data_IF_072271299677
#
_entry.id   IF_072271299677
#
_cell.length_a   1.000
_cell.length_b   1.000
_cell.length_c   1.000
_cell.angle_alpha   90.00
_cell.angle_beta   90.00
_cell.angle_gamma   90.00
#
_symmetry.space_group_name_H-M   'P 1'
#
loop_
_entity.id
_entity.type
_entity.pdbx_description
1 polymer ?
#
# COMPACT_ATOMS: atom_id res chain seq x y z
N UNK A 1 61.42 23.73 -26.62
CA UNK A 1 60.62 24.94 -24.74
C UNK A 1 58.96 25.16 -25.52
N UNK A 2 57.99 24.17 -25.34
CA UNK A 2 56.98 24.54 -25.97
C UNK A 2 55.91 23.85 -24.82
N UNK A 3 55.10 24.94 -24.04
CA UNK A 3 54.36 24.33 -22.53
C UNK A 3 53.05 23.78 -23.04
N UNK A 4 52.48 22.57 -22.85
CA UNK A 4 51.37 21.60 -23.43
C UNK A 4 50.87 22.31 -21.98
N UNK A 5 49.54 22.98 -22.56
CA UNK A 5 48.59 23.09 -21.53
C UNK A 5 47.51 21.76 -21.51
N UNK A 6 47.15 21.22 -20.28
CA UNK A 6 46.69 20.02 -19.98
C UNK A 6 45.16 20.87 -19.58
N UNK A 7 44.06 20.91 -20.30
CA UNK A 7 42.90 21.35 -20.15
C UNK A 7 42.23 20.25 -19.39
N UNK A 8 41.80 19.78 -18.71
CA UNK A 8 40.67 18.77 -18.10
C UNK A 8 39.50 18.99 -18.43
N UNK A 9 38.47 18.48 -19.65
CA UNK A 9 36.98 18.93 -19.53
C UNK A 9 36.76 17.17 -18.72
N UNK A 10 36.18 18.21 -17.23
CA UNK A 10 35.21 17.21 -16.60
C UNK A 10 34.07 17.56 -17.75
N UNK A 11 33.68 15.87 -17.93
CA UNK A 11 32.13 15.79 -18.38
C UNK A 11 31.21 15.36 -17.49
N UNK A 12 30.82 16.30 -16.90
CA UNK A 12 29.62 16.15 -16.37
C UNK A 12 28.38 15.56 -16.70
N UNK A 13 28.47 13.69 -16.47
CA UNK A 13 27.54 13.46 -17.48
C UNK A 13 25.73 13.15 -16.33
N UNK A 14 25.23 14.54 -16.48
CA UNK A 14 23.76 14.20 -16.84
C UNK A 14 22.78 13.03 -16.24
N UNK A 15 21.85 13.99 -15.83
CA UNK A 15 20.71 13.41 -15.78
C UNK A 15 20.45 12.05 -14.48
N UNK A 16 19.64 12.98 -13.45
CA UNK A 16 19.44 12.69 -12.62
C UNK A 16 17.50 12.39 -13.27
N UNK A 17 17.22 11.19 -13.53
CA UNK A 17 15.72 11.58 -14.19
C UNK A 17 14.62 11.06 -13.38
N UNK A 18 14.74 11.76 -12.17
CA UNK A 18 13.61 11.91 -11.28
C UNK A 18 12.46 11.84 -12.06
N UNK A 19 11.97 11.82 -13.01
CA UNK A 19 10.24 11.17 -13.24
C UNK A 19 9.44 10.77 -12.02
N UNK A 20 9.15 10.88 -10.93
CA UNK A 20 8.47 11.15 -10.01
C UNK A 20 7.13 11.53 -10.94
N UNK A 21 6.36 10.73 -11.32
CA UNK A 21 5.36 11.36 -11.54
C UNK A 21 4.34 10.87 -10.04
N UNK A 22 3.64 11.85 -10.10
CA UNK A 22 2.71 11.87 -8.69
C UNK A 22 1.92 10.38 -8.48
N UNK A 23 1.87 10.12 -7.61
CA UNK A 23 0.81 8.67 -7.38
C UNK A 23 -0.45 9.13 -7.53
N UNK A 24 -1.38 10.16 -8.03
CA UNK A 24 -2.22 10.06 -8.63
C UNK A 24 -2.02 9.78 -10.82
N UNK A 25 -1.14 10.42 -11.28
CA UNK A 25 -0.52 10.25 -12.39
C UNK A 25 -0.28 8.90 -12.95
N UNK A 26 0.11 8.01 -11.48
CA UNK A 26 0.40 6.68 -11.77
C UNK A 26 -0.84 5.82 -11.82
N UNK A 27 -1.96 6.44 -11.06
CA UNK A 27 -3.11 6.15 -11.21
C UNK A 27 -4.26 6.16 -11.88
N UNK A 28 -3.69 7.37 -12.66
CA UNK A 28 -4.48 7.66 -14.06
C UNK A 28 -4.13 6.84 -15.59
N UNK A 29 -2.35 6.11 -15.13
CA UNK A 29 -2.32 5.47 -16.19
C UNK A 29 -2.82 3.66 -15.58
N UNK A 30 -3.32 3.64 -14.35
CA UNK A 30 -3.98 2.76 -14.01
C UNK A 30 -5.28 1.88 -14.36
N UNK A 31 -6.47 3.19 -15.37
CA UNK A 31 -7.47 3.04 -15.00
C UNK A 31 -7.79 3.60 -17.24
N UNK A 32 -8.56 3.16 -17.75
CA UNK A 32 -8.23 3.05 -19.42
C UNK A 32 -9.24 4.27 -19.46
N UNK A 33 -8.55 5.31 -20.40
CA UNK A 33 -9.29 6.99 -20.41
C UNK A 33 -10.22 6.98 -20.99
N UNK A 34 -11.28 6.24 -20.75
CA UNK A 34 -12.77 6.14 -21.39
C UNK A 34 -13.75 6.84 -20.27
N UNK A 35 -13.23 7.67 -19.32
CA UNK A 35 -13.90 8.44 -18.39
C UNK A 35 -13.53 9.86 -18.12
N UNK A 36 -13.83 10.62 -19.42
CA UNK A 36 -13.31 11.81 -18.67
C UNK A 36 -14.35 12.86 -17.67
N UNK A 37 -13.32 12.89 -16.17
CA UNK A 37 -14.25 13.62 -15.19
C UNK A 37 -13.56 14.92 -15.36
N UNK A 38 -13.94 16.41 -15.51
CA UNK A 38 -13.74 17.85 -15.37
C UNK A 38 -13.91 18.04 -13.89
N UNK A 39 -12.27 18.12 -13.13
CA UNK A 39 -12.03 18.58 -11.54
C UNK A 39 -12.17 20.41 -12.24
N UNK A 40 -13.39 20.93 -11.60
CA UNK A 40 -13.74 22.22 -11.11
C UNK A 40 -13.21 22.25 -9.98
N UNK A 41 -12.32 23.20 -9.92
CA UNK A 41 -11.70 23.48 -8.60
C UNK A 41 -12.44 24.98 -8.05
N UNK A 42 -13.12 24.30 -6.79
CA UNK A 42 -13.79 26.14 -5.91
C UNK A 42 -12.75 25.85 -4.86
N UNK A 43 -12.06 27.39 -4.75
CA UNK A 43 -11.36 28.06 -3.71
C UNK A 43 -12.64 28.01 -2.35
N UNK A 44 -12.41 27.78 -0.96
CA UNK A 44 -13.43 28.59 -0.27
C UNK A 44 -12.11 28.12 0.85
N UNK A 45 -11.41 29.64 1.44
CA UNK A 45 -11.06 29.53 2.95
C UNK A 45 -11.31 29.53 3.79
N UNK A 46 -11.72 29.49 5.12
CA UNK A 46 -12.58 29.50 5.94
C UNK A 46 -11.37 29.28 7.37
N UNK A 47 -11.59 30.99 7.55
CA UNK A 47 -10.37 30.70 8.85
C UNK A 47 -11.49 30.97 10.14
N UNK A 48 -11.25 29.67 10.98
CA UNK A 48 -12.01 29.24 12.60
C UNK A 48 -10.76 28.90 13.58
N UNK A 49 -10.06 29.64 14.27
CA UNK A 49 -9.83 29.83 15.29
C UNK A 49 -10.99 29.11 16.41
N UNK A 50 -9.99 27.85 17.05
CA UNK A 50 -11.03 26.94 17.95
C UNK A 50 -10.04 26.63 19.52
N UNK A 51 -9.89 27.18 20.26
CA UNK A 51 -9.25 26.91 21.32
C UNK A 51 -9.63 25.29 22.28
N UNK A 52 -8.52 24.41 21.87
CA UNK A 52 -8.59 23.02 22.91
C UNK A 52 -8.03 22.71 23.71
N UNK A 53 -8.98 22.51 25.13
CA UNK A 53 -8.06 22.06 26.52
C UNK A 53 -7.52 20.88 26.75
N UNK A 54 -6.59 21.14 26.92
CA UNK A 54 -5.57 19.55 26.89
C UNK A 54 -5.79 18.97 28.04
N UNK A 55 -7.17 17.67 28.09
CA UNK A 55 -6.43 16.96 29.38
C UNK A 55 -5.29 15.37 28.50
N UNK A 56 -4.80 15.34 29.18
CA UNK A 56 -3.37 14.32 29.43
C UNK A 56 -3.83 13.43 28.67
N UNK A 57 -3.55 12.36 27.49
CA UNK A 57 -3.94 10.93 27.34
C UNK A 57 -3.04 9.87 28.09
N UNK A 58 -4.20 9.12 28.48
CA UNK A 58 -3.72 7.59 29.25
C UNK A 58 -3.15 6.98 28.37
N UNK A 59 -1.74 7.04 29.16
CA UNK A 59 -0.37 6.13 28.18
C UNK A 59 -0.82 4.61 28.31
N UNK A 60 -1.79 4.28 27.30
CA UNK A 60 -1.44 3.09 26.55
C UNK A 60 -0.25 3.13 25.80
N UNK A 61 0.53 2.30 26.08
CA UNK A 61 2.09 2.29 25.41
C UNK A 61 1.54 1.91 24.18
N UNK A 62 0.88 2.36 23.40
CA UNK A 62 0.77 1.96 21.62
C UNK A 62 2.10 1.79 20.80
N UNK A 63 3.04 0.82 20.84
CA UNK A 63 3.94 0.51 20.20
C UNK A 63 4.12 0.67 18.72
N UNK A 64 4.30 1.79 18.16
CA UNK A 64 4.23 1.67 17.20
C UNK A 64 5.40 1.15 16.06
N UNK A 65 5.50 0.72 15.51
CA UNK A 65 6.72 -0.06 14.40
C UNK A 65 6.17 0.28 12.95
N UNK A 66 7.39 0.43 11.78
CA UNK A 66 7.25 0.61 10.58
C UNK A 66 6.99 -0.75 9.91
N UNK A 67 6.52 -0.85 8.96
CA UNK A 67 6.12 -2.25 8.06
C UNK A 67 6.32 -1.68 6.62
N UNK A 68 6.70 -2.72 5.74
CA UNK A 68 6.16 -2.81 4.15
C UNK A 68 5.23 -3.17 3.85
N UNK A 69 4.16 -2.05 2.91
CA UNK A 69 3.43 -3.10 2.20
C UNK A 69 3.15 -2.93 1.17
N UNK A 70 2.80 -4.27 0.25
CA UNK A 70 3.32 -4.23 -1.06
C UNK A 70 1.37 -5.04 -1.98
N UNK A 71 1.17 -4.07 -2.24
CA UNK A 71 -0.46 -4.54 -3.40
C UNK A 71 0.36 -4.99 -4.90
N UNK A 72 -0.36 -5.91 -5.11
CA UNK A 72 0.35 -6.00 -6.38
C UNK A 72 -0.82 -6.80 -7.19
N UNK A 73 -1.23 -7.02 -8.23
CA UNK A 73 -2.00 -7.89 -9.25
C UNK A 73 -2.01 -7.14 -10.95
N UNK A 74 -1.77 -8.07 -11.70
CA UNK A 74 -2.17 -8.15 -12.94
C UNK A 74 -3.64 -7.24 -13.22
N UNK A 75 -3.79 -6.51 -14.42
CA UNK A 75 -4.51 -5.74 -14.87
C UNK A 75 -6.04 -6.33 -14.77
N UNK A 76 -6.33 -7.24 -15.38
CA UNK A 76 -6.84 -7.86 -15.52
C UNK A 76 -7.43 -9.12 -14.09
N UNK A 77 -6.85 -9.26 -13.26
CA UNK A 77 -6.24 -9.93 -11.79
C UNK A 77 -7.09 -9.33 -10.93
N UNK A 78 -6.78 -10.37 -9.87
CA UNK A 78 -7.01 -9.81 -8.47
C UNK A 78 -6.18 -9.26 -7.86
N UNK A 79 -6.33 -8.51 -6.82
CA UNK A 79 -4.84 -7.62 -6.01
C UNK A 79 -4.27 -8.81 -4.96
N UNK A 80 -3.22 -9.09 -4.90
CA UNK A 80 -2.12 -9.62 -3.61
C UNK A 80 -1.79 -8.90 -2.73
N UNK A 81 -2.20 -8.40 -1.42
CA UNK A 81 -1.34 -7.31 -0.81
C UNK A 81 -0.64 -8.38 0.47
N UNK A 82 0.64 -7.86 0.46
CA UNK A 82 1.22 -8.46 1.57
C UNK A 82 2.57 -7.72 2.20
N UNK A 83 2.59 -7.96 3.64
CA UNK A 83 3.19 -7.33 4.75
C UNK A 83 4.39 -7.77 5.31
N UNK A 84 5.71 -6.71 5.03
CA UNK A 84 6.99 -7.31 5.39
C UNK A 84 7.44 -6.50 6.98
N UNK A 85 8.10 -6.85 7.61
CA UNK A 85 8.57 -6.22 8.74
C UNK A 85 9.87 -5.00 7.36
N UNK A 86 10.80 -5.54 6.56
CA UNK A 86 11.43 -5.36 5.53
C UNK A 86 11.83 -5.51 4.65
N UNK A 87 12.54 -5.19 3.30
CA UNK A 87 11.66 -5.54 2.05
C UNK A 87 12.44 -6.88 1.46
N UNK A 88 13.60 -7.52 2.24
CA UNK A 88 14.09 -8.36 2.11
C UNK A 88 13.72 -9.82 2.88
N UNK A 89 12.61 -9.40 4.12
CA UNK A 89 12.03 -10.84 4.81
C UNK A 89 11.00 -11.61 4.28
N UNK A 90 10.94 -12.46 5.02
CA UNK A 90 9.63 -13.25 4.26
C UNK A 90 8.35 -12.65 4.83
N UNK A 91 7.20 -12.51 4.23
CA UNK A 91 5.95 -12.19 4.39
C UNK A 91 5.17 -12.14 5.67
N UNK A 92 4.64 -11.18 6.70
CA UNK A 92 4.55 -12.08 7.69
C UNK A 92 2.79 -12.38 7.64
N UNK A 93 2.43 -11.62 6.45
CA UNK A 93 0.94 -11.82 5.63
C UNK A 93 0.89 -11.29 4.34
N UNK A 94 0.19 -12.67 3.58
CA UNK A 94 -0.19 -12.34 2.18
C UNK A 94 -1.82 -12.94 1.80
N UNK A 95 -2.40 -11.68 1.23
CA UNK A 95 -3.65 -11.95 1.01
C UNK A 95 -4.19 -12.12 -0.58
N UNK A 96 -5.42 -12.56 -0.87
CA UNK A 96 -5.39 -12.24 -2.17
C UNK A 96 -6.67 -11.99 -1.91
N UNK A 97 -7.28 -10.62 -2.26
CA UNK A 97 -8.69 -10.32 -2.24
C UNK A 97 -9.57 -10.48 -3.63
N UNK A 98 -10.54 -10.57 -3.38
CA UNK A 98 -11.88 -11.03 -4.16
C UNK A 98 -12.07 -9.82 -5.43
N UNK A 99 -11.59 -8.57 -4.90
CA UNK A 99 -11.61 -7.54 -5.65
C UNK A 99 -10.61 -7.37 -6.95
N UNK A 100 -11.03 -6.99 -8.05
CA UNK A 100 -10.20 -6.63 -9.27
C UNK A 100 -9.07 -5.82 -9.02
N UNK A 101 -7.93 -5.70 -9.58
CA UNK A 101 -7.20 -4.61 -8.94
C UNK A 101 -7.37 -3.56 -10.36
N UNK A 102 -7.89 -3.53 -10.97
CA UNK A 102 -8.67 -1.95 -11.59
C UNK A 102 -9.69 -1.59 -10.39
N UNK A 103 -10.56 -2.14 -9.67
CA UNK A 103 -11.36 -1.92 -8.65
C UNK A 103 -10.41 -0.76 -7.51
N UNK A 104 -9.62 -1.67 -7.18
CA UNK A 104 -8.50 -0.94 -5.99
C UNK A 104 -8.33 0.41 -6.44
N UNK A 105 -7.56 0.45 -7.80
CA UNK A 105 -6.90 1.32 -8.35
C UNK A 105 -7.96 2.54 -8.71
N UNK A 106 -9.36 2.57 -8.98
CA UNK A 106 -10.31 3.44 -8.88
C UNK A 106 -10.87 3.91 -7.85
N UNK A 107 -10.64 3.37 -6.52
CA UNK A 107 -10.79 3.55 -5.29
C UNK A 107 -9.31 4.88 -4.99
N UNK A 108 -8.57 4.72 -5.10
CA UNK A 108 -6.92 5.27 -4.95
C UNK A 108 -7.42 6.50 -5.64
N UNK A 109 -8.18 6.62 -6.70
CA UNK A 109 -8.16 8.22 -7.06
C UNK A 109 -8.70 8.90 -6.79
N UNK A 110 -9.92 8.72 -5.65
CA UNK A 110 -10.23 10.00 -4.96
C UNK A 110 -9.48 10.33 -3.97
N UNK A 111 -8.24 9.70 -3.48
CA UNK A 111 -7.11 10.41 -2.57
C UNK A 111 -6.98 9.86 -1.12
N UNK A 112 -8.14 9.13 -0.78
CA UNK A 112 -8.17 8.31 0.44
C UNK A 112 -9.28 6.78 0.58
N UNK A 113 -8.55 5.86 0.61
CA UNK A 113 -8.74 4.21 0.50
C UNK A 113 -8.48 3.67 2.37
N UNK A 114 -9.87 3.46 2.77
CA UNK A 114 -9.66 2.73 3.77
C UNK A 114 -10.14 1.42 3.60
N UNK A 115 -9.18 0.29 3.50
CA UNK A 115 -9.43 -1.14 3.64
C UNK A 115 -9.58 -1.71 5.13
N UNK A 116 -11.20 -2.24 5.23
CA UNK A 116 -11.11 -2.79 6.76
C UNK A 116 -11.54 -4.69 6.22
N UNK A 117 -10.66 -5.45 7.10
CA UNK A 117 -10.30 -6.77 7.06
C UNK A 117 -11.30 -7.02 8.23
N UNK A 118 -12.19 -7.62 8.15
CA UNK A 118 -13.41 -8.22 9.66
C UNK A 118 -13.12 -9.96 9.38
N UNK A 119 -12.85 -10.77 11.04
CA UNK A 119 -13.26 -11.71 11.15
C UNK A 119 -14.27 -12.07 12.22
N UNK A 120 -15.14 -13.21 12.37
CA UNK A 120 -15.48 -13.60 13.17
C UNK A 120 -14.90 -14.26 14.13
N UNK A 121 -14.95 -14.20 15.94
CA UNK A 121 -14.46 -15.37 16.65
C UNK A 121 -14.89 -16.60 15.90
N UNK A 122 -13.87 -17.60 15.87
CA UNK A 122 -13.90 -18.98 15.94
C UNK A 122 -15.54 -19.23 17.10
N UNK A 123 -16.11 -19.92 16.92
CA UNK A 123 -16.64 -20.32 18.05
C UNK A 123 -16.36 -20.90 19.26
N UNK A 124 -16.90 -20.74 20.35
CA UNK A 124 -15.97 -20.85 21.73
C UNK A 124 -16.22 -22.20 22.50
N UNK A 125 -16.57 -23.25 21.48
CA UNK A 125 -16.85 -24.62 21.51
C UNK A 125 -14.93 -25.60 21.65
N UNK A 126 -14.39 -24.28 20.88
CA UNK A 126 -12.72 -24.99 21.11
C UNK A 126 -11.92 -24.77 22.03
N UNK A 127 -12.02 -25.35 23.06
CA UNK A 127 -11.69 -24.90 24.13
C UNK A 127 -10.06 -24.79 23.94
N UNK A 128 -9.52 -23.92 24.37
CA UNK A 128 -8.07 -23.08 24.87
C UNK A 128 -7.41 -22.75 23.34
N UNK A 129 -8.02 -22.89 22.21
CA UNK A 129 -6.97 -22.35 21.25
C UNK A 129 -6.94 -20.97 21.58
N UNK A 130 -5.72 -20.68 21.89
CA UNK A 130 -4.89 -19.45 21.92
C UNK A 130 -5.17 -18.59 20.79
N UNK A 131 -5.87 -17.20 21.18
CA UNK A 131 -6.50 -16.20 20.19
C UNK A 131 -5.20 -16.41 19.10
N UNK A 132 -5.09 -17.05 18.17
CA UNK A 132 -4.32 -16.47 17.33
C UNK A 132 -3.46 -14.94 16.58
N UNK A 133 -2.76 -14.84 16.32
CA UNK A 133 -2.44 -13.74 15.52
C UNK A 133 -2.94 -13.30 14.86
N UNK A 134 -3.63 -12.25 14.41
CA UNK A 134 -4.36 -11.86 13.20
C UNK A 134 -3.83 -11.85 11.87
N UNK A 135 -2.41 -12.47 12.10
CA UNK A 135 -1.92 -12.54 10.50
C UNK A 135 -2.22 -14.28 10.29
N UNK A 136 -2.81 -14.90 11.38
CA UNK A 136 -3.01 -16.43 10.99
C UNK A 136 -4.28 -16.72 10.41
N UNK A 137 -5.36 -15.31 10.48
CA UNK A 137 -6.51 -15.13 10.34
C UNK A 137 -6.78 -15.80 8.76
N UNK A 138 -7.42 -16.83 8.69
CA UNK A 138 -7.52 -17.69 6.88
C UNK A 138 -8.14 -16.92 5.98
N UNK A 139 -9.41 -16.39 6.51
CA UNK A 139 -10.94 -15.88 5.86
C UNK A 139 -11.14 -14.15 6.53
N UNK A 140 -11.61 -13.14 5.87
CA UNK A 140 -11.64 -11.70 5.98
C UNK A 140 -12.73 -11.44 5.14
N UNK A 141 -13.66 -10.87 5.87
CA UNK A 141 -14.80 -9.90 4.89
C UNK A 141 -14.14 -8.76 4.64
N UNK A 142 -14.12 -8.25 3.82
CA UNK A 142 -13.47 -7.14 2.87
C UNK A 142 -14.08 -5.55 2.59
N UNK A 143 -14.11 -4.51 3.07
CA UNK A 143 -14.70 -3.76 2.83
C UNK A 143 -13.93 -2.63 2.60
N UNK A 144 -14.43 -1.91 1.42
CA UNK A 144 -13.61 -0.60 0.98
C UNK A 144 -14.53 0.63 0.99
N UNK A 145 -13.67 1.46 1.68
CA UNK A 145 -14.37 3.49 2.41
C UNK A 145 -15.76 2.79 3.22
N UNK A 146 -15.71 2.11 4.20
CA UNK A 146 -17.38 1.63 4.41
C UNK A 146 -18.14 0.37 4.12
N UNK A 147 -18.25 -0.18 2.68
CA UNK A 147 -18.93 -0.97 1.79
C UNK A 147 -18.48 -2.14 1.94
N UNK A 148 -18.75 -3.06 2.27
CA UNK A 148 -18.62 -4.59 1.69
C UNK A 148 -18.39 -4.98 0.12
N UNK A 149 -16.97 -5.33 -0.22
CA UNK A 149 -16.78 -5.45 -1.75
C UNK A 149 -16.21 -6.78 -1.66
N UNK A 150 -16.23 -7.85 -0.78
CA UNK A 150 -15.91 -9.31 -1.10
C UNK A 150 -15.48 -9.78 0.16
N UNK A 151 -14.20 -10.58 -0.43
CA UNK A 151 -13.66 -11.49 0.70
C UNK A 151 -11.90 -10.99 0.81
N UNK A 152 -11.06 -11.25 1.33
CA UNK A 152 -9.85 -11.38 1.55
C UNK A 152 -9.30 -12.71 2.30
N UNK A 153 -8.80 -13.09 1.71
CA UNK A 153 -8.05 -15.06 1.40
C UNK A 153 -6.27 -14.52 1.89
N UNK A 154 -5.82 -15.30 3.15
CA UNK A 154 -4.71 -15.77 3.00
C UNK A 154 -4.30 -17.39 2.79
N UNK A 155 -3.19 -17.09 1.78
CA UNK A 155 -2.83 -18.24 1.10
C UNK A 155 -1.54 -17.71 1.26
N UNK A 156 -0.71 -19.27 0.80
CA UNK A 156 1.01 -19.42 0.78
C UNK A 156 1.68 -18.50 -0.71
N UNK A 157 3.05 -18.44 -0.66
CA UNK A 157 3.72 -17.90 -1.66
C UNK A 157 3.15 -18.65 -3.21
N UNK A 158 3.32 -18.71 -3.69
CA UNK A 158 3.36 -18.90 -5.09
C UNK A 158 4.82 -18.86 -6.03
N UNK A 159 5.44 -19.51 -6.63
CA UNK A 159 6.36 -19.23 -7.37
C UNK A 159 6.24 -17.90 -8.30
N UNK A 160 5.33 -17.51 -8.47
CA UNK A 160 5.21 -16.03 -8.93
C UNK A 160 5.54 -14.92 -8.00
N UNK A 161 5.05 -15.18 -6.71
CA UNK A 161 5.01 -14.37 -6.10
C UNK A 161 6.11 -13.74 -5.15
N UNK A 162 7.15 -15.20 -5.35
CA UNK A 162 8.44 -14.65 -4.99
C UNK A 162 9.26 -14.16 -5.93
N UNK A 163 9.04 -14.60 -7.30
CA UNK A 163 9.45 -13.60 -8.61
C UNK A 163 9.96 -12.33 -8.10
N UNK A 164 7.68 -11.78 -8.05
CA UNK A 164 7.65 -10.31 -7.55
C UNK A 164 8.08 -9.87 -6.50
N UNK A 165 8.19 -10.18 -5.16
CA UNK A 165 8.92 -10.09 -4.03
C UNK A 165 10.69 -9.61 -4.03
N UNK A 166 11.30 -10.97 -4.95
CA UNK A 166 12.37 -10.75 -5.39
C UNK A 166 13.25 -9.03 -6.66
N UNK A 167 11.61 -8.84 -7.53
CA UNK A 167 12.24 -7.61 -7.79
C UNK A 167 11.74 -6.48 -6.93
N UNK A 168 10.51 -6.68 -6.05
CA UNK A 168 10.32 -5.96 -5.25
C UNK A 168 11.73 -5.27 -4.29
N UNK A 169 12.42 -6.17 -3.84
CA UNK A 169 13.62 -6.08 -3.23
C UNK A 169 14.74 -4.73 -3.20
N UNK A 170 14.78 -4.14 -4.10
CA UNK A 170 15.40 -2.68 -4.80
C UNK A 170 14.06 -1.78 -4.84
N UNK A 171 13.09 -1.90 -4.31
CA UNK A 171 12.27 -1.21 -4.05
C UNK A 171 11.62 -0.81 -2.81
N UNK A 172 12.14 0.95 -2.30
CA UNK A 172 11.60 1.07 -1.15
C UNK A 172 10.25 1.58 -0.56
N UNK A 173 9.91 2.34 -1.78
CA UNK A 173 8.64 3.18 -1.72
C UNK A 173 8.22 3.54 -3.22
N UNK A 174 6.91 3.21 -3.54
CA UNK A 174 6.45 3.41 -5.44
C UNK A 174 5.66 3.08 -5.62
N UNK A 175 4.99 3.30 -6.87
CA UNK A 175 3.85 2.44 -7.79
C UNK A 175 4.49 2.63 -9.10
N UNK A 176 3.86 1.57 -10.24
CA UNK A 176 4.76 1.13 -11.29
C UNK A 176 4.25 -0.74 -11.73
N UNK A 177 4.55 -0.87 -13.05
CA UNK A 177 3.99 -1.84 -13.73
C UNK A 177 5.87 -2.51 -13.90
N UNK A 178 5.53 -4.28 -13.51
CA UNK A 178 6.63 -4.98 -13.73
C UNK A 178 6.55 -5.80 -15.00
N UNK A 179 7.43 -6.22 -15.52
CA UNK A 179 7.33 -6.61 -16.76
C UNK A 179 7.28 -8.25 -16.37
N UNK A 180 6.31 -9.09 -16.03
CA UNK A 180 6.38 -10.59 -15.30
C UNK A 180 6.15 -11.49 -16.76
N UNK A 181 7.26 -12.60 -16.99
CA UNK A 181 7.14 -12.60 -18.29
C UNK A 181 6.06 -14.62 -18.19
N UNK A 182 5.28 -14.17 -17.25
CA UNK A 182 4.55 -15.66 -16.26
C UNK A 182 2.84 -14.97 -16.62
N UNK A 183 2.97 -13.75 -17.50
CA UNK A 183 1.75 -13.53 -17.88
C UNK A 183 0.86 -13.93 -18.92
N UNK A 184 -0.33 -13.86 -19.47
CA UNK A 184 -0.55 -14.51 -20.97
C UNK A 184 -0.24 -13.28 -21.67
N UNK A 185 0.36 -13.08 -23.02
CA UNK A 185 1.11 -12.14 -23.89
C UNK A 185 0.82 -10.71 -23.76
N UNK A 186 1.22 -9.68 -22.60
CA UNK A 186 0.76 -8.68 -22.95
C UNK A 186 0.20 -8.23 -22.05
N UNK A 187 -0.32 -8.98 -20.73
CA UNK A 187 -0.37 -8.17 -19.00
C UNK A 187 0.76 -7.89 -18.17
N UNK A 188 0.58 -6.94 -17.60
CA UNK A 188 1.57 -5.99 -17.26
C UNK A 188 1.04 -6.24 -15.40
N UNK A 189 1.97 -7.03 -14.88
CA UNK A 189 1.89 -7.02 -13.32
C UNK A 189 1.69 -5.55 -12.92
N UNK A 190 0.82 -4.89 -12.02
CA UNK A 190 1.10 -3.31 -11.53
C UNK A 190 1.44 -3.48 -10.06
N UNK A 191 1.69 -2.82 -9.31
CA UNK A 191 2.26 -2.79 -8.54
C UNK A 191 2.30 -1.43 -7.02
N UNK A 192 1.92 -1.32 -6.13
CA UNK A 192 1.89 -0.18 -5.03
C UNK A 192 3.28 -0.90 -4.01
N UNK A 193 4.05 -0.41 -3.44
CA UNK A 193 4.71 -0.59 -2.22
C UNK A 193 4.90 1.06 -1.46
N UNK A 194 4.80 0.54 0.07
CA UNK A 194 4.91 2.05 1.07
C UNK A 194 5.19 1.64 2.06
N UNK A 195 5.61 2.51 2.63
CA UNK A 195 6.17 2.34 4.39
C UNK A 195 4.93 2.62 5.08
N UNK A 196 4.27 1.40 5.92
CA UNK A 196 3.29 1.83 6.61
C UNK A 196 3.66 1.95 7.94
N UNK A 197 2.99 2.83 8.83
CA UNK A 197 3.03 2.94 10.52
C UNK A 197 1.65 1.52 11.19
N UNK A 198 2.29 0.86 11.48
CA UNK A 198 1.57 -0.56 12.33
C UNK A 198 1.60 0.30 13.71
N UNK A 199 0.24 0.21 13.98
CA UNK A 199 -0.52 0.54 15.55
C UNK A 199 -1.43 -0.85 15.90
N UNK A 200 -1.22 -1.54 17.03
CA UNK A 200 -1.76 -2.43 17.56
C UNK A 200 -2.48 -1.93 18.68
N UNK A 201 -3.91 -1.98 18.24
CA UNK A 201 -5.00 -1.67 19.11
C UNK A 201 -4.76 -2.39 20.55
N UNK A 202 -5.27 -3.99 19.90
CA UNK A 202 -5.41 -4.96 20.93
C UNK A 202 -5.13 -6.07 20.18
N UNK A 203 -4.75 -7.36 20.84
CA UNK A 203 -4.84 -8.72 20.22
C UNK A 203 -6.01 -8.93 19.17
N UNK A 204 -7.07 -8.54 18.71
CA UNK A 204 -8.17 -8.44 17.88
C UNK A 204 -7.75 -7.40 17.23
N UNK A 205 -7.44 -6.05 17.32
CA UNK A 205 -7.44 -4.91 16.46
C UNK A 205 -5.79 -4.61 15.99
N UNK A 206 -5.20 -4.62 14.47
CA UNK A 206 -4.01 -3.57 13.89
C UNK A 206 -4.47 -2.78 12.66
N UNK A 207 -3.98 -1.79 13.09
CA UNK A 207 -4.15 -0.58 11.86
C UNK A 207 -2.67 -0.26 11.20
N UNK A 208 -2.63 -0.54 9.82
CA UNK A 208 -1.83 0.37 9.00
C UNK A 208 -1.84 1.20 8.09
N UNK A 209 -1.30 2.62 8.56
CA UNK A 209 -1.58 3.83 7.83
C UNK A 209 -0.13 4.32 7.02
N UNK A 210 -0.69 4.03 5.74
CA UNK A 210 0.35 4.84 4.59
C UNK A 210 1.30 6.17 5.03
N UNK A 211 2.32 5.73 5.37
CA UNK A 211 3.79 7.16 5.11
C UNK A 211 3.77 7.74 3.78
N UNK A 212 3.48 8.88 4.10
CA UNK A 212 3.70 9.42 2.65
C UNK A 212 5.29 10.53 3.06
N UNK A 213 5.80 10.06 1.77
CA UNK A 213 7.01 10.69 1.59
C UNK A 213 7.01 12.16 1.99
N UNK A 214 7.76 13.03 1.96
CA UNK A 214 8.16 14.43 2.07
C UNK A 214 7.41 14.77 1.25
N UNK A 215 6.72 16.08 0.81
CA UNK A 215 6.27 16.79 0.03
C UNK A 215 4.80 15.84 -1.49
N UNK A 216 4.43 14.44 -0.36
CA UNK A 216 3.69 14.09 -1.30
C UNK A 216 2.20 14.48 -0.96
N UNK A 217 1.71 15.37 -1.41
CA UNK A 217 0.04 15.99 -0.81
C UNK A 217 -0.98 14.56 -1.45
N UNK A 218 -1.91 14.06 -0.71
CA UNK A 218 -3.05 13.77 -0.89
C UNK A 218 -3.78 12.42 -1.06
N UNK A 219 -2.54 11.44 -0.52
CA UNK A 219 -3.08 10.10 -1.08
C UNK A 219 -3.04 9.50 0.16
N UNK A 220 -4.36 9.01 1.32
CA UNK A 220 -4.61 8.60 2.47
C UNK A 220 -4.92 7.21 2.08
N UNK A 221 -4.08 5.90 2.93
CA UNK A 221 -4.12 4.57 2.62
C UNK A 221 -3.70 4.22 3.66
N UNK A 222 -5.22 3.52 4.47
CA UNK A 222 -5.32 2.62 5.69
C UNK A 222 -5.77 1.63 5.31
N UNK A 223 -4.98 0.38 6.26
CA UNK A 223 -5.39 -0.74 5.88
C UNK A 223 -5.82 -1.57 7.81
N UNK A 224 -6.88 -2.16 7.75
CA UNK A 224 -7.61 -2.65 9.38
C UNK A 224 -7.97 -4.11 9.23
N UNK A 225 -7.04 -4.52 9.95
CA UNK A 225 -6.99 -6.42 10.67
C UNK A 225 -8.27 -5.97 12.15
N UNK A 226 -9.43 -6.85 11.95
CA UNK A 226 -10.27 -6.65 13.09
C UNK A 226 -11.24 -7.78 13.25
N UNK A 227 -11.04 -8.44 14.18
CA UNK A 227 -11.67 -9.35 14.93
C UNK A 227 -12.81 -8.84 16.01
N UNK A 228 -14.13 -9.87 15.47
CA UNK A 228 -15.69 -9.25 16.21
C UNK A 228 -15.67 -10.49 17.35
#
# INVERSE_FOLDING_TARGET
MVPIIHDHRSVDCGRDVRFRRSFRSLVECMVPACCGFQASADSLAGDADDRYISSPPSTTTTTTTTVTGTFFGYRKGRVSFCLQDHTRSSPLLLLEFAVPTAYLAKEMQHGLLRLALECCHPRQNDSQKERCSLFKVPVWSMYCNGRKVGFAIRRQMSVNDVAVLKLMQSVSVGAGVLPLATGEAGDLLMYLRASFERVVGSADSESFHMINPVGSSGQELSVFLLRS
#
